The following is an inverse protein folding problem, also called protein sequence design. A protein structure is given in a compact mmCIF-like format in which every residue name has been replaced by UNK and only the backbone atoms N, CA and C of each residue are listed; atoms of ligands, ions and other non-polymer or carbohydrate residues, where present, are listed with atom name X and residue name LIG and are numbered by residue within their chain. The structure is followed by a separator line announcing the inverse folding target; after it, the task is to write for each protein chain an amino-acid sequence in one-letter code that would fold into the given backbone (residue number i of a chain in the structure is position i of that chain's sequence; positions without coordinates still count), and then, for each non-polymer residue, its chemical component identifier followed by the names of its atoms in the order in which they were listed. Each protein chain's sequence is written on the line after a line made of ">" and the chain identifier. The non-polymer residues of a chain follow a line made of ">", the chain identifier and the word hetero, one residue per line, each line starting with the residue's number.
data_IF_131222060154
#
_entry.id   IF_131222060154
#
_cell.length_a   1.000
_cell.length_b   1.000
_cell.length_c   1.000
_cell.angle_alpha   90.00
_cell.angle_beta   90.00
_cell.angle_gamma   90.00
#
_symmetry.space_group_name_H-M   'P 1'
#
loop_
_entity.id
_entity.type
_entity.pdbx_description
1 polymer ?
#
# COMPACT_ATOMS: atom_id res chain seq x y z
N UNK A 1 11.54 50.13 23.42
CA UNK A 1 12.04 48.76 23.52
C UNK A 1 10.49 47.62 22.76
N UNK A 2 10.22 48.18 21.66
CA UNK A 2 8.87 47.87 21.16
C UNK A 2 8.91 46.76 19.79
N UNK A 3 10.33 47.32 18.99
CA UNK A 3 10.23 47.34 17.55
C UNK A 3 10.87 45.56 17.29
N UNK A 4 11.54 45.10 17.83
CA UNK A 4 12.37 43.61 17.94
C UNK A 4 11.18 42.55 17.88
N UNK A 5 10.29 42.43 18.77
CA UNK A 5 8.69 41.66 19.02
C UNK A 5 7.79 41.16 17.98
N UNK A 6 7.65 42.85 17.54
CA UNK A 6 6.87 42.83 16.20
C UNK A 6 7.18 42.22 14.86
N UNK A 7 8.57 42.62 14.99
CA UNK A 7 9.45 42.49 13.57
C UNK A 7 9.37 40.92 13.34
N UNK A 8 9.56 40.08 14.43
CA UNK A 8 9.52 38.37 14.49
C UNK A 8 8.55 38.02 13.88
N UNK A 9 7.07 38.22 14.73
CA UNK A 9 5.89 38.19 14.51
C UNK A 9 5.61 38.26 13.01
N UNK A 10 6.04 39.39 12.32
CA UNK A 10 5.82 39.43 11.47
C UNK A 10 6.61 38.60 9.89
N UNK A 11 8.13 38.14 10.57
CA UNK A 11 8.44 37.54 9.43
C UNK A 11 8.12 35.95 10.12
N UNK A 12 8.10 35.58 10.99
CA UNK A 12 7.33 34.04 11.08
C UNK A 12 5.89 33.98 10.58
N UNK A 13 5.34 35.12 10.04
CA UNK A 13 4.03 34.59 9.71
C UNK A 13 4.40 34.31 7.83
N UNK A 14 4.93 35.41 7.89
CA UNK A 14 5.39 35.18 6.23
C UNK A 14 5.99 33.49 6.02
N UNK A 15 7.24 32.94 6.84
CA UNK A 15 7.89 32.28 6.85
C UNK A 15 6.77 30.94 6.93
N UNK A 16 5.51 30.87 7.66
CA UNK A 16 4.90 29.72 7.62
C UNK A 16 3.41 30.02 6.38
N UNK A 17 3.20 31.44 6.03
CA UNK A 17 2.58 31.76 4.54
C UNK A 17 2.95 31.38 3.24
N UNK A 18 4.62 31.62 3.47
CA UNK A 18 5.54 30.91 2.53
C UNK A 18 5.21 29.22 2.08
N UNK A 19 5.55 28.66 3.57
CA UNK A 19 5.39 27.09 3.81
C UNK A 19 4.29 26.67 3.03
N UNK A 20 3.17 27.32 3.50
CA UNK A 20 1.92 26.71 3.21
C UNK A 20 1.91 27.17 1.34
N UNK A 21 2.71 27.93 1.03
CA UNK A 21 2.44 27.90 -0.82
C UNK A 21 3.27 26.67 -1.13
N UNK A 22 3.87 26.68 -0.66
CA UNK A 22 4.71 25.41 -1.24
C UNK A 22 4.32 24.45 -1.56
N UNK A 23 3.76 24.13 0.05
CA UNK A 23 2.95 23.21 0.08
C UNK A 23 1.57 22.54 -0.84
N UNK A 24 1.15 23.46 -1.23
CA UNK A 24 0.25 23.85 -2.25
C UNK A 24 0.67 23.05 -3.57
N UNK A 25 1.84 23.98 -3.87
CA UNK A 25 2.22 23.53 -5.52
C UNK A 25 2.98 22.73 -4.97
N UNK A 26 3.62 21.59 -4.08
CA UNK A 26 4.05 20.36 -4.34
C UNK A 26 2.62 19.31 -4.68
N UNK A 27 1.60 19.66 -3.66
CA UNK A 27 0.23 19.03 -3.91
C UNK A 27 -0.30 18.92 -5.73
N UNK A 28 -0.15 20.29 -5.99
CA UNK A 28 -0.82 20.52 -7.70
C UNK A 28 0.62 19.49 -8.77
N UNK A 29 1.77 19.85 -8.18
CA UNK A 29 3.03 18.98 -9.24
C UNK A 29 2.49 17.51 -8.85
N UNK A 30 2.54 16.94 -7.68
CA UNK A 30 1.62 15.67 -7.37
C UNK A 30 0.56 15.56 -8.13
N UNK A 31 -0.44 15.58 -8.39
CA UNK A 31 -1.45 15.23 -9.25
C UNK A 31 -1.02 15.26 -10.42
N UNK A 32 -0.30 16.41 -11.04
CA UNK A 32 0.22 16.46 -12.35
C UNK A 32 0.67 15.09 -12.83
N UNK A 33 2.28 14.74 -12.24
CA UNK A 33 2.42 13.35 -11.95
C UNK A 33 1.73 12.63 -11.70
N UNK A 34 0.76 12.26 -11.34
CA UNK A 34 -0.03 11.31 -11.07
C UNK A 34 -0.94 11.20 -12.76
N UNK A 35 -0.86 12.26 -12.74
CA UNK A 35 -1.91 12.16 -14.28
C UNK A 35 -0.98 11.52 -15.38
N UNK A 36 0.00 12.13 -15.69
CA UNK A 36 1.61 12.17 -16.62
C UNK A 36 1.79 10.37 -16.23
N UNK A 37 1.70 9.81 -15.22
CA UNK A 37 1.98 8.25 -14.68
C UNK A 37 0.67 7.67 -15.35
N UNK A 38 -0.07 8.04 -15.08
CA UNK A 38 -2.03 7.22 -15.33
C UNK A 38 -1.46 7.35 -17.03
N UNK A 39 -1.41 8.72 -17.93
CA UNK A 39 -1.42 8.42 -19.13
C UNK A 39 -0.51 7.15 -19.69
N UNK A 40 0.91 7.59 -19.32
CA UNK A 40 2.23 6.71 -19.57
C UNK A 40 1.65 5.26 -19.34
N UNK A 41 1.15 5.05 -18.42
CA UNK A 41 0.53 3.50 -18.35
C UNK A 41 -0.85 3.06 -19.43
N UNK A 42 -1.67 3.79 -19.93
CA UNK A 42 -2.42 3.66 -21.05
C UNK A 42 -1.35 3.72 -22.54
N UNK A 43 -0.41 4.65 -22.61
CA UNK A 43 0.47 4.57 -23.75
C UNK A 43 0.94 2.88 -23.38
N UNK A 44 1.28 2.42 -22.13
CA UNK A 44 2.13 1.01 -21.79
C UNK A 44 1.43 0.28 -22.50
N UNK A 45 -0.29 -0.10 -22.03
CA UNK A 45 -0.88 -0.78 -22.21
C UNK A 45 -1.09 -0.87 -23.88
N UNK A 46 -1.18 0.21 -24.78
CA UNK A 46 -1.68 0.09 -25.97
C UNK A 46 -0.28 -0.31 -27.05
N UNK A 47 1.04 0.08 -26.03
CA UNK A 47 2.16 -0.01 -27.30
C UNK A 47 2.42 -1.54 -27.09
N UNK A 48 2.41 -2.39 -25.30
CA UNK A 48 3.06 -3.37 -25.05
C UNK A 48 2.39 -4.37 -24.98
N UNK A 49 0.98 -4.54 -24.69
CA UNK A 49 0.11 -5.35 -24.43
C UNK A 49 0.22 -5.51 -22.75
N UNK A 50 -0.42 -6.76 -22.18
CA UNK A 50 -0.69 -7.40 -20.99
C UNK A 50 0.95 -7.73 -20.44
N UNK A 51 1.54 -7.89 -21.16
CA UNK A 51 3.24 -8.08 -20.36
C UNK A 51 4.57 -8.26 -21.47
N UNK A 52 5.28 -7.56 -21.04
CA UNK A 52 6.50 -7.30 -21.86
C UNK A 52 7.96 -7.48 -20.92
N UNK A 53 7.92 -8.88 -21.02
CA UNK A 53 8.85 -9.87 -19.98
C UNK A 53 10.54 -9.43 -20.30
N UNK A 54 10.52 -8.78 -21.41
CA UNK A 54 12.25 -8.12 -21.18
C UNK A 54 11.92 -6.85 -20.33
N UNK A 55 11.38 -6.03 -20.36
CA UNK A 55 11.65 -5.07 -19.69
C UNK A 55 11.48 -5.13 -18.08
N UNK A 56 10.68 -6.28 -17.32
CA UNK A 56 10.58 -6.63 -16.46
C UNK A 56 11.77 -7.16 -15.67
N UNK A 57 12.83 -7.76 -16.35
CA UNK A 57 13.83 -8.42 -15.93
C UNK A 57 15.08 -7.49 -15.32
N UNK A 58 15.10 -5.77 -15.20
CA UNK A 58 15.93 -4.91 -15.76
C UNK A 58 15.36 -3.77 -14.26
N UNK A 59 13.70 -4.22 -13.79
CA UNK A 59 13.15 -3.85 -12.10
C UNK A 59 13.19 -4.38 -11.26
N UNK A 60 13.59 -5.72 -11.19
CA UNK A 60 13.44 -6.55 -10.62
C UNK A 60 14.62 -5.91 -9.04
N UNK A 61 14.42 -5.60 -8.68
CA UNK A 61 15.40 -5.28 -7.39
C UNK A 61 15.13 -6.49 -6.01
N UNK A 62 16.41 -7.31 -6.71
CA UNK A 62 16.80 -8.52 -5.53
C UNK A 62 17.82 -8.06 -4.52
N UNK A 63 18.03 -6.83 -4.30
CA UNK A 63 18.46 -6.41 -2.84
C UNK A 63 17.40 -6.53 -1.58
N UNK A 64 16.68 -6.50 -2.02
CA UNK A 64 15.29 -6.09 -0.92
C UNK A 64 15.56 -7.18 0.37
N UNK A 65 15.93 -7.40 1.78
CA UNK A 65 15.55 -7.62 2.75
C UNK A 65 14.23 -7.69 3.00
N UNK A 66 13.23 -8.43 3.19
CA UNK A 66 12.01 -8.68 3.63
C UNK A 66 11.93 -8.67 5.16
N UNK A 67 10.89 -7.40 5.95
CA UNK A 67 11.43 -7.86 7.49
C UNK A 67 9.30 -8.00 7.84
N UNK A 68 8.90 -7.07 6.94
CA UNK A 68 7.11 -7.03 7.58
C UNK A 68 6.95 -6.48 6.66
N UNK A 69 5.10 -7.09 6.31
CA UNK A 69 4.03 -6.51 5.72
C UNK A 69 2.65 -6.11 6.12
N UNK A 70 2.33 -5.37 6.24
CA UNK A 70 0.78 -4.69 6.66
C UNK A 70 0.11 -4.59 5.76
N UNK A 71 -1.13 -5.08 5.34
CA UNK A 71 -2.32 -4.17 4.25
C UNK A 71 -3.28 -4.47 5.12
N UNK A 72 -4.02 -2.87 4.62
CA UNK A 72 -5.25 -2.88 5.17
C UNK A 72 -6.11 -2.49 4.31
N UNK A 73 -7.26 -3.19 3.83
CA UNK A 73 -8.62 -2.58 2.88
C UNK A 73 -9.85 -2.01 3.86
N UNK A 74 -10.02 -1.04 3.47
CA UNK A 74 -11.19 -1.01 4.00
C UNK A 74 -12.67 -1.08 3.15
N UNK A 75 -13.96 -0.78 4.16
CA UNK A 75 -14.85 -1.58 2.98
C UNK A 75 -15.03 -0.81 1.67
N UNK A 76 -15.57 -1.57 0.43
CA UNK A 76 -16.13 -0.75 -0.60
C UNK A 76 -17.21 -1.83 -0.48
N UNK A 77 -18.23 -1.03 -1.33
CA UNK A 77 -19.55 -1.81 -1.05
C UNK A 77 -19.84 -2.73 -0.17
N UNK A 78 -20.16 -4.00 -0.28
CA UNK A 78 -20.19 -5.25 0.58
C UNK A 78 -19.05 -6.29 0.83
N UNK A 79 -18.12 -5.51 0.27
CA UNK A 79 -16.44 -6.14 0.13
C UNK A 79 -15.96 -6.21 1.43
N UNK A 80 -14.85 -7.08 1.95
CA UNK A 80 -14.40 -7.57 2.95
C UNK A 80 -13.73 -6.43 3.50
N UNK A 81 -13.60 -5.77 4.76
CA UNK A 81 -12.82 -5.25 5.65
C UNK A 81 -11.58 -6.30 5.96
N UNK A 82 -10.32 -5.83 5.38
CA UNK A 82 -8.58 -6.79 6.34
C UNK A 82 -8.37 -6.27 6.46
N UNK A 83 -7.46 -6.71 8.01
CA UNK A 83 -6.04 -6.13 8.34
C UNK A 83 -5.14 -7.19 8.26
N UNK A 84 -3.80 -6.73 7.91
CA UNK A 84 -3.26 -8.57 7.44
C UNK A 84 -1.53 -8.19 7.82
N UNK A 85 -1.01 -8.90 8.75
CA UNK A 85 0.56 -8.88 8.82
C UNK A 85 1.13 -10.15 8.33
N UNK A 86 2.30 -10.04 7.16
CA UNK A 86 3.17 -11.15 7.31
C UNK A 86 4.57 -10.83 7.56
N UNK A 87 5.24 -11.52 7.94
CA UNK A 87 6.37 -10.92 8.19
C UNK A 87 7.55 -11.82 8.24
N UNK A 88 9.06 -11.73 8.29
CA UNK A 88 10.06 -12.27 7.38
C UNK A 88 10.18 -13.87 8.49
N UNK A 89 9.36 -14.19 9.50
CA UNK A 89 9.07 -15.87 10.09
C UNK A 89 8.07 -16.38 8.92
N UNK A 90 7.45 -16.08 8.11
CA UNK A 90 6.89 -16.67 6.85
C UNK A 90 5.50 -16.51 7.98
N UNK A 91 5.10 -15.85 9.52
CA UNK A 91 4.26 -15.35 10.07
C UNK A 91 3.03 -14.99 9.46
N UNK A 92 1.87 -15.20 9.41
CA UNK A 92 0.73 -14.40 8.89
C UNK A 92 -0.13 -14.40 10.51
N UNK A 93 -0.73 -13.06 10.50
CA UNK A 93 -2.24 -12.75 11.35
C UNK A 93 -2.95 -11.91 10.32
N UNK A 94 -4.25 -12.23 10.30
CA UNK A 94 -5.20 -11.57 9.57
C UNK A 94 -6.69 -11.40 10.26
N UNK A 95 -7.20 -10.51 10.72
CA UNK A 95 -8.22 -9.67 10.87
C UNK A 95 -8.85 -9.55 9.73
N UNK A 96 -10.01 -10.24 9.70
CA UNK A 96 -11.39 -10.29 8.23
C UNK A 96 -12.50 -10.05 8.80
N UNK A 97 -13.53 -8.81 8.46
CA UNK A 97 -14.41 -8.44 8.43
C UNK A 97 -15.44 -9.06 7.40
N UNK A 98 -16.35 -9.70 7.01
CA UNK A 98 -17.30 -10.16 5.99
C UNK A 98 -18.58 -9.40 6.43
N UNK A 99 -18.10 -8.42 4.77
CA UNK A 99 -19.70 -7.25 5.34
C UNK A 99 -20.62 -7.52 3.90
N UNK A 100 -20.51 -8.86 3.36
CA UNK A 100 -20.99 -10.06 2.07
C UNK A 100 -22.52 -10.23 2.70
N UNK A 101 -22.69 -10.17 4.35
CA UNK A 101 -24.13 -11.04 4.83
C UNK A 101 -24.15 -12.19 4.06
N UNK A 102 -23.13 -13.11 3.51
CA UNK A 102 -23.39 -14.45 3.01
C UNK A 102 -22.50 -15.21 3.35
N UNK A 103 -22.30 -15.94 4.25
CA UNK A 103 -20.95 -16.81 4.54
C UNK A 103 -20.54 -18.16 3.53
N UNK A 104 -20.81 -18.01 2.01
CA UNK A 104 -20.62 -18.26 0.87
C UNK A 104 -19.85 -17.78 0.11
N UNK A 105 -19.69 -16.24 0.42
CA UNK A 105 -18.36 -15.31 -0.52
C UNK A 105 -17.21 -15.03 0.91
N UNK A 106 -16.74 -15.92 0.73
CA UNK A 106 -15.09 -15.89 1.74
C UNK A 106 -15.14 -16.00 3.16
N UNK A 107 -14.10 -15.71 3.80
CA UNK A 107 -14.16 -15.87 5.25
C UNK A 107 -15.12 -15.90 6.40
N UNK A 108 -15.59 -16.43 7.38
CA UNK A 108 -16.02 -15.94 8.42
C UNK A 108 -15.40 -14.42 8.75
N UNK A 109 -16.57 -13.86 9.73
CA UNK A 109 -16.37 -12.57 10.29
C UNK A 109 -15.16 -13.30 11.50
N UNK A 110 -13.91 -13.06 11.28
CA UNK A 110 -12.55 -13.37 12.98
C UNK A 110 -11.36 -13.17 12.57
N UNK A 111 -10.51 -13.48 13.43
CA UNK A 111 -9.12 -13.38 13.28
C UNK A 111 -8.57 -14.49 13.43
N UNK A 112 -7.41 -14.90 12.17
CA UNK A 112 -6.73 -15.71 11.80
C UNK A 112 -5.42 -16.18 11.89
N UNK A 113 -4.45 -16.85 12.07
CA UNK A 113 -3.12 -16.99 11.56
C UNK A 113 -2.58 -18.77 11.45
N UNK A 114 -1.44 -18.31 10.20
CA UNK A 114 -0.94 -19.08 9.63
C UNK A 114 0.77 -18.59 9.54
N UNK A 115 1.35 -20.08 8.92
CA UNK A 115 2.32 -20.32 8.66
C UNK A 115 2.68 -20.68 7.15
N UNK A 116 3.31 -19.68 6.24
CA UNK A 116 3.53 -19.61 5.12
C UNK A 116 4.09 -20.67 4.50
N UNK A 117 3.62 -21.24 4.08
CA UNK A 117 4.68 -22.55 2.69
C UNK A 117 5.96 -21.92 1.83
N UNK A 118 7.02 -22.39 1.78
CA UNK A 118 7.67 -21.65 1.06
C UNK A 118 7.49 -21.21 -0.55
N UNK A 119 6.83 -21.62 -0.65
CA UNK A 119 6.20 -21.29 -2.44
C UNK A 119 5.42 -20.14 -2.42
N UNK A 120 4.32 -19.89 -1.38
CA UNK A 120 3.86 -18.84 -1.00
C UNK A 120 4.46 -17.55 -0.82
N UNK A 121 5.30 -17.64 0.68
CA UNK A 121 6.60 -16.88 0.66
C UNK A 121 7.16 -16.58 -0.11
N UNK A 122 7.88 -17.52 -0.90
CA UNK A 122 8.90 -16.92 -1.85
C UNK A 122 7.70 -16.12 -3.12
N UNK A 123 6.99 -15.98 -3.68
CA UNK A 123 5.90 -15.36 -4.63
C UNK A 123 5.58 -13.98 -4.16
N UNK A 124 5.10 -14.23 -2.38
CA UNK A 124 5.25 -12.73 -1.94
C UNK A 124 6.53 -11.85 -2.22
N UNK A 125 8.27 -12.27 -1.98
CA UNK A 125 9.16 -11.91 -1.89
C UNK A 125 8.99 -11.28 -3.17
N UNK A 126 9.04 -12.06 -4.09
CA UNK A 126 9.20 -11.84 -5.59
C UNK A 126 8.24 -10.93 -6.09
N UNK A 127 6.80 -10.76 -5.65
CA UNK A 127 5.92 -9.31 -6.28
C UNK A 127 6.74 -8.46 -5.16
N UNK A 128 7.16 -8.49 -3.84
CA UNK A 128 8.11 -6.91 -3.61
C UNK A 128 9.11 -6.64 -4.17
N UNK A 129 9.55 -7.50 -4.83
CA UNK A 129 11.45 -7.09 -5.46
C UNK A 129 10.38 -6.86 -7.26
N UNK A 130 9.48 -7.43 -7.89
CA UNK A 130 9.00 -6.73 -8.94
C UNK A 130 8.25 -5.30 -9.30
N UNK A 131 7.42 -4.79 -7.90
CA UNK A 131 7.11 -3.58 -7.69
C UNK A 131 7.72 -2.19 -7.61
N UNK A 132 8.89 -2.29 -7.84
CA UNK A 132 9.65 -1.19 -7.48
C UNK A 132 9.43 -0.42 -6.36
N UNK A 133 9.45 -1.53 -4.92
CA UNK A 133 9.13 -0.88 -3.44
C UNK A 133 9.89 0.16 -3.05
N UNK A 134 11.35 0.27 -3.86
CA UNK A 134 12.01 1.56 -2.99
C UNK A 134 11.13 2.95 -3.34
N UNK A 135 11.17 3.22 -5.09
CA UNK A 135 10.80 4.22 -5.58
C UNK A 135 8.56 4.25 -5.68
N UNK A 136 7.94 2.81 -5.51
CA UNK A 136 6.90 3.05 -5.59
C UNK A 136 6.44 4.04 -4.68
N UNK A 137 5.08 5.23 -5.22
CA UNK A 137 4.09 5.96 -4.91
C UNK A 137 2.50 5.51 -4.79
N UNK A 138 2.02 5.43 -4.12
CA UNK A 138 0.44 5.20 -4.01
C UNK A 138 -0.06 6.71 -4.10
N UNK A 139 -0.85 7.08 -5.19
CA UNK A 139 -1.28 8.62 -5.62
C UNK A 139 -2.36 9.20 -4.48
N UNK A 140 -2.98 10.14 -4.36
CA UNK A 140 -4.09 10.89 -3.25
C UNK A 140 -5.22 10.60 -4.32
N UNK A 141 -5.83 9.21 -4.52
CA UNK A 141 -6.78 9.47 -5.80
C UNK A 141 -7.78 9.50 -4.80
N UNK A 142 -8.82 10.29 -4.93
CA UNK A 142 -10.54 9.58 -3.72
C UNK A 142 -11.64 9.31 -4.80
N UNK A 143 -12.42 8.39 -4.48
CA UNK A 143 -13.95 8.07 -5.43
C UNK A 143 -14.36 7.46 -4.16
N UNK A 144 -15.59 7.05 -4.20
CA UNK A 144 -16.48 5.91 -3.95
C UNK A 144 -16.35 4.61 -3.69
N UNK A 145 -15.72 4.01 -5.12
CA UNK A 145 -16.14 2.69 -5.71
C UNK A 145 -15.39 1.90 -5.46
N UNK A 146 -13.96 1.94 -4.41
CA UNK A 146 -13.40 1.25 -4.65
C UNK A 146 -12.63 1.02 -2.45
N UNK A 147 -12.14 0.37 -2.44
CA UNK A 147 -11.77 0.26 -1.19
C UNK A 147 -10.77 1.04 -1.11
N UNK A 148 -9.88 2.19 0.52
CA UNK A 148 -8.83 2.70 0.10
C UNK A 148 -7.94 1.55 1.14
N UNK A 149 -6.95 0.95 0.02
CA UNK A 149 -5.87 -0.19 0.87
C UNK A 149 -4.44 0.43 1.38
N UNK A 150 -4.03 0.20 2.37
CA UNK A 150 -2.76 1.03 3.07
C UNK A 150 -2.24 -0.21 2.97
N UNK A 151 -1.44 -0.01 2.52
CA UNK A 151 0.62 -0.87 2.46
C UNK A 151 1.55 -0.23 3.38
N UNK A 152 1.71 -1.31 4.31
CA UNK A 152 3.03 -0.46 5.25
C UNK A 152 4.18 -1.66 4.80
N UNK A 153 5.09 -1.21 4.87
CA UNK A 153 6.32 -2.24 3.83
C UNK A 153 7.25 -2.23 4.46
N UNK A 154 8.29 -2.86 5.99
CA UNK A 154 9.69 -2.36 6.45
C UNK A 154 10.19 -4.00 5.72
N UNK A 155 11.33 -3.07 5.14
CA UNK A 155 12.37 -3.71 4.47
C UNK A 155 14.06 -2.98 4.67
N UNK A 156 15.03 -3.88 4.31
CA UNK A 156 16.01 -3.07 4.32
C UNK A 156 16.39 -2.16 5.51
N UNK A 157 15.89 -2.20 6.75
CA UNK A 157 15.68 -1.65 7.92
C UNK A 157 14.73 0.01 7.79
N UNK A 158 14.41 0.08 6.82
CA UNK A 158 13.66 1.48 6.03
C UNK A 158 11.66 0.90 6.13
N UNK A 159 10.99 1.70 6.65
CA UNK A 159 9.90 1.85 6.54
C UNK A 159 9.13 2.24 5.64
N UNK A 160 7.95 2.38 4.79
CA UNK A 160 7.45 2.87 3.69
C UNK A 160 5.43 2.85 3.72
N UNK A 161 5.23 3.76 4.00
CA UNK A 161 3.79 3.69 3.95
C UNK A 161 3.24 3.72 2.83
N UNK A 162 2.26 3.47 2.10
CA UNK A 162 1.07 3.86 0.75
C UNK A 162 -0.38 3.42 1.34
N UNK A 163 -0.86 4.42 0.65
CA UNK A 163 -1.91 4.65 1.17
C UNK A 163 -2.78 5.03 -0.44
N UNK A 164 -3.88 4.74 -1.09
CA UNK A 164 -4.65 5.03 -2.25
C UNK A 164 -5.61 4.08 -2.47
N UNK A 165 -7.38 4.34 -2.71
CA UNK A 165 -7.83 3.87 -3.44
C UNK A 165 -7.51 3.32 -4.93
N UNK A 166 -6.47 3.67 -5.27
CA UNK A 166 -6.21 3.63 -6.66
C UNK A 166 -4.60 3.48 -6.24
N UNK A 167 -4.18 2.48 -6.57
CA UNK A 167 -2.74 1.98 -6.35
C UNK A 167 -2.12 2.09 -7.75
N UNK A 168 -1.08 2.10 -8.14
CA UNK A 168 -0.28 2.21 -9.25
C UNK A 168 -0.38 1.07 -10.09
N UNK A 169 -0.46 0.95 -11.28
CA UNK A 169 -0.39 -0.41 -11.69
C UNK A 169 0.61 -1.33 -11.58
N UNK A 170 1.87 -0.67 -11.16
CA UNK A 170 3.21 -1.36 -11.11
C UNK A 170 3.09 -2.04 -9.60
N UNK A 171 1.93 -1.81 -8.59
CA UNK A 171 1.56 -2.51 -7.37
C UNK A 171 0.29 -3.85 -8.08
N UNK A 172 -0.50 -3.71 -8.81
CA UNK A 172 -1.55 -4.46 -9.45
C UNK A 172 -1.28 -6.24 -8.89
N UNK A 173 0.55 -6.54 -9.04
CA UNK A 173 0.71 -8.05 -9.13
C UNK A 173 0.59 -8.50 -7.55
N UNK A 174 1.57 -7.79 -7.11
CA UNK A 174 1.74 -7.63 -5.84
C UNK A 174 0.07 -7.51 -4.80
N UNK A 175 -0.69 -6.71 -4.83
CA UNK A 175 -2.19 -6.33 -4.68
C UNK A 175 -3.17 -7.93 -4.89
N UNK A 176 -2.90 -8.03 -6.27
CA UNK A 176 -3.81 -9.36 -6.43
C UNK A 176 -3.35 -10.43 -5.80
N UNK A 177 -1.42 -11.00 -5.40
CA UNK A 177 -1.65 -11.75 -4.72
C UNK A 177 -1.59 -11.65 -2.78
N UNK A 178 -1.65 -10.60 -2.69
CA UNK A 178 -1.76 -10.23 -1.56
C UNK A 178 -4.07 -10.70 -1.22
N UNK A 179 -4.33 -9.99 -2.28
CA UNK A 179 -6.04 -10.37 -2.09
C UNK A 179 -6.52 -11.68 -2.61
N UNK A 180 -6.15 -12.39 -3.23
CA UNK A 180 -6.24 -13.75 -3.98
C UNK A 180 -5.66 -14.64 -2.92
N UNK A 181 -4.21 -14.62 -3.33
CA UNK A 181 -3.34 -15.31 -2.42
C UNK A 181 -3.42 -16.13 -0.87
N UNK A 182 -3.14 -14.82 -0.39
CA UNK A 182 -3.24 -14.48 1.12
C UNK A 182 -4.25 -14.49 1.54
N UNK A 183 -5.45 -13.77 1.28
CA UNK A 183 -6.90 -13.52 2.35
C UNK A 183 -7.59 -15.11 1.83
N UNK A 184 -6.99 -15.56 1.13
CA UNK A 184 -7.98 -16.88 0.43
C UNK A 184 -7.11 -18.22 1.07
N UNK A 185 -5.70 -17.86 1.57
CA UNK A 185 -4.79 -19.17 1.99
C UNK A 185 -5.40 -20.09 2.67
N UNK A 186 -5.19 -21.45 2.20
CA UNK A 186 -5.58 -22.62 2.34
C UNK A 186 -5.32 -23.32 3.69
N UNK A 187 -4.29 -22.54 4.66
CA UNK A 187 -3.58 -22.99 6.09
C UNK A 187 -4.37 -21.85 7.16
N UNK A 188 -5.12 -21.07 6.80
CA UNK A 188 -5.66 -20.11 7.89
C UNK A 188 -6.09 -20.61 8.76
N UNK A 189 -6.58 -20.88 10.13
CA UNK A 189 -6.77 -21.12 11.09
C UNK A 189 -7.39 -20.18 12.18
N UNK A 190 -8.42 -20.41 12.60
CA UNK A 190 -9.53 -19.12 13.26
C UNK A 190 -8.53 -19.20 14.77
N UNK A 191 -8.09 -17.73 15.28
CA UNK A 191 -7.23 -17.96 16.42
C UNK A 191 -8.27 -16.63 17.57
N UNK A 192 -8.37 -16.48 18.97
CA UNK A 192 -8.07 -16.03 19.74
C UNK A 192 -7.38 -14.77 19.55
N UNK A 193 -5.47 -14.53 19.76
CA UNK A 193 -5.11 -13.67 19.55
C UNK A 193 -5.29 -12.63 19.09
N UNK A 194 -5.24 -11.47 19.67
CA UNK A 194 -5.44 -10.30 19.16
C UNK A 194 -4.31 -9.30 18.89
N UNK A 195 -3.90 -9.47 18.18
CA UNK A 195 -2.58 -8.08 17.41
C UNK A 195 -3.03 -7.41 17.35
N UNK A 196 -1.70 -6.00 17.96
CA UNK A 196 -2.11 -5.09 17.22
C UNK A 196 -0.96 -4.88 16.19
N UNK A 197 -1.68 -3.92 15.05
CA UNK A 197 -1.71 -3.44 13.54
C UNK A 197 -1.12 -2.39 13.21
N UNK A 198 -0.17 -2.11 12.46
CA UNK A 198 0.05 -1.05 12.32
C UNK A 198 -0.71 -0.12 11.75
N UNK A 199 -1.08 0.82 11.32
CA UNK A 199 -2.43 1.67 10.25
C UNK A 199 -1.66 2.98 10.31
N UNK A 200 -0.73 4.00 10.81
CA UNK A 200 -0.27 5.45 10.73
C UNK A 200 0.58 5.34 10.03
N UNK A 201 0.47 6.89 8.95
CA UNK A 201 1.24 7.24 8.45
C UNK A 201 2.62 7.35 9.21
#
# INVERSE_FOLDING_TARGET
>A
MEDAATDYKLLYEQAIAAHKKSLELISEKDKQIQALNFELDKYKRYIFGKKNEKLARYLVDKTIKFEKLFYHASRAWNGPTVAMQVDSSKSMYMRYTNNTGSLERGLPTGRYKAVLDDDTYNELIKQLQNCNLRTLRFGNIKGNDAPDITLIVYFNGKRKYLKSMFPPRISEELLTFIMLRLQGYGKLIPTDENKDLEWRP
#
